data_IF_788230424499
#
_entry.id   IF_788230424499
#
_cell.length_a   1.000
_cell.length_b   1.000
_cell.length_c   1.000
_cell.angle_alpha   90.00
_cell.angle_beta   90.00
_cell.angle_gamma   90.00
#
_symmetry.space_group_name_H-M   'P 1'
#
loop_
_entity.id
_entity.type
_entity.pdbx_description
1 polymer ?
#
# COMPACT_ATOMS: atom_id res chain seq x y z
N UNK A 1 27.72 -47.71 -48.87
CA UNK A 1 26.99 -46.76 -48.97
C UNK A 1 26.30 -46.30 -47.57
N UNK A 2 27.22 -45.74 -46.92
CA UNK A 2 27.26 -44.91 -45.97
C UNK A 2 26.07 -44.06 -45.42
N UNK A 3 24.92 -44.32 -44.93
CA UNK A 3 23.84 -42.95 -44.79
C UNK A 3 24.52 -42.54 -42.96
N UNK A 4 25.06 -41.08 -43.27
CA UNK A 4 25.04 -40.14 -42.43
C UNK A 4 23.98 -39.35 -41.52
N UNK A 5 23.53 -39.85 -40.67
CA UNK A 5 21.95 -39.18 -39.92
C UNK A 5 22.71 -38.38 -38.90
N UNK A 6 22.30 -36.92 -39.61
CA UNK A 6 22.61 -35.49 -39.09
C UNK A 6 21.65 -35.69 -37.88
N UNK A 7 21.88 -35.28 -36.78
CA UNK A 7 21.65 -35.21 -35.48
C UNK A 7 21.16 -33.85 -35.24
N UNK A 8 20.40 -33.86 -35.68
CA UNK A 8 19.65 -31.85 -35.15
C UNK A 8 20.03 -32.00 -34.10
N UNK A 9 20.79 -31.44 -32.82
CA UNK A 9 20.27 -31.22 -31.63
C UNK A 9 19.79 -29.39 -31.92
N UNK A 10 18.63 -29.80 -31.40
CA UNK A 10 17.78 -27.82 -30.71
C UNK A 10 18.16 -27.54 -29.52
N UNK A 11 19.00 -26.94 -29.29
CA UNK A 11 19.48 -26.20 -28.18
C UNK A 11 17.95 -25.68 -27.74
N UNK A 12 17.38 -25.83 -27.10
CA UNK A 12 15.90 -24.73 -26.58
C UNK A 12 16.37 -24.05 -25.48
N UNK A 13 17.37 -22.94 -25.82
CA UNK A 13 17.88 -21.57 -24.93
C UNK A 13 16.50 -21.53 -24.06
N UNK A 14 16.08 -21.86 -22.75
CA UNK A 14 15.36 -21.09 -22.16
C UNK A 14 15.68 -19.69 -21.85
N UNK A 15 15.65 -18.98 -21.70
CA UNK A 15 14.83 -17.77 -21.67
C UNK A 15 13.99 -17.52 -20.68
N UNK A 16 14.95 -17.80 -19.58
CA UNK A 16 14.27 -17.50 -18.17
C UNK A 16 14.26 -15.63 -18.58
N UNK A 17 12.77 -15.99 -18.64
CA UNK A 17 12.26 -14.31 -18.37
C UNK A 17 12.24 -13.83 -17.38
N UNK A 18 13.14 -13.16 -16.31
CA UNK A 18 13.26 -12.74 -15.26
C UNK A 18 12.09 -11.35 -15.27
N UNK A 19 10.91 -11.60 -15.30
CA UNK A 19 10.06 -10.34 -14.98
C UNK A 19 10.27 -9.79 -13.70
N UNK A 20 11.23 -8.96 -13.89
CA UNK A 20 11.50 -8.01 -12.63
C UNK A 20 10.41 -7.28 -12.31
N UNK A 21 9.93 -8.10 -10.85
CA UNK A 21 8.70 -6.95 -10.26
C UNK A 21 8.84 -6.37 -10.21
N UNK A 22 8.34 -5.09 -10.88
CA UNK A 22 8.68 -3.45 -11.08
C UNK A 22 8.49 -2.84 -9.93
N UNK A 23 9.37 -2.44 -9.09
CA UNK A 23 9.24 -2.05 -7.83
C UNK A 23 8.67 -0.41 -7.64
N UNK A 24 7.35 -0.28 -7.24
CA UNK A 24 6.68 1.20 -6.75
C UNK A 24 7.89 2.02 -6.51
N UNK A 25 8.96 2.07 -6.10
CA UNK A 25 9.87 3.01 -6.01
C UNK A 25 11.02 3.41 -7.17
N UNK A 26 10.99 2.79 -8.29
CA UNK A 26 12.07 3.11 -9.31
C UNK A 26 11.41 4.31 -9.58
N UNK A 27 10.60 5.04 -10.02
CA UNK A 27 10.20 6.17 -10.78
C UNK A 27 9.23 7.18 -9.93
N UNK A 28 9.85 8.43 -9.11
CA UNK A 28 8.98 8.92 -8.54
C UNK A 28 7.98 10.28 -9.38
N UNK A 29 6.72 10.86 -8.46
CA UNK A 29 5.93 11.00 -9.26
C UNK A 29 5.55 12.43 -8.24
N UNK A 30 5.07 13.65 -9.34
CA UNK A 30 4.70 14.44 -8.39
C UNK A 30 3.08 14.66 -8.19
N UNK A 31 3.23 15.17 -6.40
CA UNK A 31 1.99 14.63 -5.97
C UNK A 31 0.52 15.28 -6.79
N UNK A 32 0.68 16.31 -7.34
CA UNK A 32 -0.29 16.90 -8.49
C UNK A 32 -0.46 15.77 -9.27
N UNK A 33 0.80 15.11 -9.89
CA UNK A 33 -0.10 14.20 -11.17
C UNK A 33 -0.56 12.94 -10.45
N UNK A 34 -0.27 12.67 -9.35
CA UNK A 34 -0.84 11.49 -8.56
C UNK A 34 -2.29 11.79 -8.23
N UNK A 35 -2.86 12.86 -8.02
CA UNK A 35 -3.88 13.40 -7.40
C UNK A 35 -4.83 13.10 -8.65
N UNK A 36 -4.41 13.30 -9.92
CA UNK A 36 -5.68 13.67 -11.33
C UNK A 36 -5.55 11.97 -11.37
N UNK A 37 -4.60 11.40 -11.32
CA UNK A 37 -4.85 9.78 -11.95
C UNK A 37 -5.42 8.42 -10.65
N UNK A 38 -5.55 9.13 -9.74
CA UNK A 38 -6.48 8.36 -8.14
C UNK A 38 -7.98 9.05 -8.53
N UNK A 39 -8.73 7.46 -8.25
CA UNK A 39 -10.16 7.80 -8.06
C UNK A 39 -10.53 8.81 -7.01
N UNK A 40 -11.57 9.52 -7.13
CA UNK A 40 -12.09 10.02 -6.04
C UNK A 40 -12.55 9.24 -5.12
N UNK A 41 -11.93 9.34 -4.01
CA UNK A 41 -12.16 8.18 -2.36
C UNK A 41 -13.21 8.90 -1.88
N UNK A 42 -14.47 7.52 -1.83
CA UNK A 42 -15.77 7.87 -1.30
C UNK A 42 -15.72 7.73 0.57
N UNK A 43 -16.71 8.07 0.99
CA UNK A 43 -17.47 7.35 2.70
C UNK A 43 -17.23 5.61 2.01
N UNK A 44 -16.34 4.96 3.35
CA UNK A 44 -16.86 3.56 2.67
C UNK A 44 -16.80 3.12 4.43
N UNK A 45 -17.41 1.62 4.17
CA UNK A 45 -17.47 0.74 5.40
C UNK A 45 -17.59 -0.24 5.06
N UNK A 46 -15.87 -1.21 5.79
CA UNK A 46 -15.54 -2.54 5.32
C UNK A 46 -15.46 -3.23 6.84
N UNK A 47 -15.12 -4.45 6.21
CA UNK A 47 -14.11 -5.03 6.81
C UNK A 47 -12.79 -4.73 7.08
N UNK A 48 -12.01 -5.04 7.85
CA UNK A 48 -10.50 -5.15 7.85
C UNK A 48 -10.03 -6.75 8.61
N UNK A 49 -8.87 -6.79 8.07
CA UNK A 49 -8.17 -7.98 9.02
C UNK A 49 -6.62 -7.18 8.58
N UNK A 50 -5.75 -7.16 9.88
CA UNK A 50 -4.44 -6.92 9.48
C UNK A 50 -3.36 -7.68 10.50
N UNK A 51 -2.62 -7.92 9.63
CA UNK A 51 -1.29 -8.93 10.06
C UNK A 51 -0.06 -7.85 10.31
N UNK A 52 0.32 -7.85 11.36
CA UNK A 52 1.55 -7.40 11.97
C UNK A 52 2.94 -8.24 12.28
N UNK A 53 3.88 -8.04 11.54
CA UNK A 53 4.78 -8.64 11.41
C UNK A 53 6.05 -7.83 12.17
N UNK A 54 6.51 -8.74 13.37
CA UNK A 54 7.68 -8.20 14.61
C UNK A 54 8.51 -9.28 14.18
N UNK A 55 9.98 -9.10 14.15
CA UNK A 55 10.77 -10.48 14.00
C UNK A 55 9.67 -11.48 13.37
N UNK A 56 10.05 -12.61 14.15
CA UNK A 56 9.70 -14.08 13.73
C UNK A 56 7.86 -14.06 14.10
N UNK A 57 7.45 -13.39 15.16
CA UNK A 57 6.03 -12.83 15.49
C UNK A 57 5.11 -12.35 14.40
N UNK A 58 3.68 -12.84 14.82
CA UNK A 58 2.99 -12.30 13.12
C UNK A 58 1.86 -12.10 14.49
N UNK A 59 1.46 -10.92 14.41
CA UNK A 59 -0.55 -10.55 15.34
C UNK A 59 -1.17 -10.72 13.95
N UNK A 60 -2.65 -10.73 14.39
CA UNK A 60 -3.84 -10.66 13.77
C UNK A 60 -4.49 -10.08 14.75
N UNK A 61 -5.01 -8.96 13.33
CA UNK A 61 -6.40 -8.72 14.30
C UNK A 61 -6.99 -8.21 12.96
N UNK A 62 -8.50 -7.96 13.38
CA UNK A 62 -9.38 -7.44 12.53
C UNK A 62 -10.97 -6.58 12.88
N UNK A 63 -11.82 -6.32 12.12
CA UNK A 63 -12.88 -5.76 13.15
C UNK A 63 -13.76 -4.90 12.00
N UNK A 64 -13.85 -3.71 12.45
CA UNK A 64 -14.76 -2.77 11.19
C UNK A 64 -14.07 -1.30 10.75
N UNK A 65 -13.93 -1.17 9.73
CA UNK A 65 -13.36 0.61 9.24
C UNK A 65 -14.65 1.00 8.24
N UNK A 66 -14.18 2.47 8.92
CA UNK A 66 -14.86 3.31 8.41
C UNK A 66 -13.72 4.54 7.63
N UNK A 67 -14.39 5.16 6.79
CA UNK A 67 -13.66 5.81 6.12
C UNK A 67 -14.71 7.10 5.46
N UNK A 68 -14.55 8.29 6.37
CA UNK A 68 -15.37 9.59 6.29
C UNK A 68 -14.43 10.67 5.40
N UNK A 69 -14.37 10.50 4.31
CA UNK A 69 -13.92 11.72 3.61
C UNK A 69 -14.15 13.47 4.72
N UNK A 70 -12.79 14.16 4.42
CA UNK A 70 -12.77 15.23 5.29
C UNK A 70 -12.38 15.13 6.44
N UNK A 71 -13.01 13.49 7.62
CA UNK A 71 -12.48 13.28 8.97
C UNK A 71 -11.53 12.07 9.32
N UNK A 72 -11.48 11.44 8.13
CA UNK A 72 -10.94 10.41 8.41
C UNK A 72 -11.04 9.06 8.58
N UNK A 73 -10.27 8.26 9.58
CA UNK A 73 -10.53 6.96 9.82
C UNK A 73 -11.12 6.26 10.76
N UNK A 74 -11.73 5.41 10.88
CA UNK A 74 -11.78 4.69 12.36
C UNK A 74 -12.04 3.31 12.12
N UNK A 75 -11.06 2.64 13.02
CA UNK A 75 -10.66 1.13 13.07
C UNK A 75 -11.29 0.58 14.18
N UNK A 76 -12.33 -0.18 14.17
CA UNK A 76 -13.28 -1.00 15.31
C UNK A 76 -12.91 -1.84 15.47
N UNK A 77 -11.48 -2.83 15.99
CA UNK A 77 -10.87 -3.83 16.57
C UNK A 77 -11.80 -4.44 17.00
N UNK A 78 -12.10 -5.56 16.53
CA UNK A 78 -13.14 -6.69 17.52
C UNK A 78 -12.10 -7.53 18.08
N UNK A 79 -11.34 -8.37 17.53
CA UNK A 79 -10.40 -9.15 17.62
C UNK A 79 -9.25 -9.36 17.65
N UNK A 80 -7.81 -9.51 18.42
CA UNK A 80 -8.07 -10.27 19.64
C UNK A 80 -8.58 -9.26 20.96
N UNK A 81 -8.63 -8.37 21.08
CA UNK A 81 -9.10 -7.53 21.99
C UNK A 81 -9.37 -6.65 21.40
N UNK A 82 -10.89 -5.90 21.81
CA UNK A 82 -11.65 -4.80 21.45
C UNK A 82 -10.99 -4.10 21.78
N UNK A 83 -11.35 -2.69 20.30
CA UNK A 83 -10.65 -1.51 20.77
C UNK A 83 -10.96 -0.52 19.80
N UNK A 84 -11.26 0.33 19.93
CA UNK A 84 -11.34 1.57 18.63
C UNK A 84 -10.35 2.74 18.91
N UNK A 85 -9.94 2.65 17.54
CA UNK A 85 -9.26 3.57 17.16
C UNK A 85 -9.61 4.74 15.71
N UNK A 86 -10.14 6.14 16.40
CA UNK A 86 -10.67 6.76 15.57
C UNK A 86 -9.53 8.02 15.10
N UNK A 87 -10.08 8.80 13.85
CA UNK A 87 -9.14 9.94 13.54
C UNK A 87 -8.99 11.01 14.13
N UNK A 88 -9.14 10.98 15.48
CA UNK A 88 -9.10 11.88 16.79
C UNK A 88 -8.23 11.44 17.66
N UNK A 89 -8.07 9.94 17.76
CA UNK A 89 -6.65 9.21 18.65
C UNK A 89 -5.59 9.46 18.48
N UNK A 90 -4.73 10.38 18.94
CA UNK A 90 -3.42 9.90 18.93
C UNK A 90 -2.80 8.46 18.23
N UNK A 91 -2.81 7.52 18.28
CA UNK A 91 -2.37 6.04 18.13
C UNK A 91 -2.22 6.02 17.04
N UNK A 92 -2.76 6.24 16.48
CA UNK A 92 -1.97 6.38 14.70
C UNK A 92 -2.36 7.28 13.84
N UNK A 93 -1.63 8.65 14.39
CA UNK A 93 -2.52 9.93 14.03
C UNK A 93 -1.50 9.78 12.51
N UNK A 94 -0.29 9.61 12.50
CA UNK A 94 0.42 9.05 10.78
C UNK A 94 -0.32 8.62 10.04
N UNK A 95 -0.66 7.98 10.43
CA UNK A 95 -1.49 6.73 9.53
C UNK A 95 -2.79 7.64 8.84
N UNK A 96 -3.26 8.22 9.58
CA UNK A 96 -4.93 8.65 9.21
C UNK A 96 -4.36 10.10 8.72
N UNK A 97 -3.47 11.36 8.97
CA UNK A 97 -3.58 11.81 8.32
C UNK A 97 -2.52 11.59 6.55
N UNK A 98 -2.26 11.04 6.67
CA UNK A 98 -2.12 9.80 5.24
C UNK A 98 -3.17 9.85 4.85
N UNK A 99 -3.62 8.91 4.66
CA UNK A 99 -5.06 8.54 4.22
C UNK A 99 -5.72 9.72 4.09
N UNK A 100 -6.22 10.96 5.30
CA UNK A 100 -6.94 11.97 4.92
C UNK A 100 -6.16 12.81 3.78
N UNK A 101 -5.09 13.26 4.01
CA UNK A 101 -4.36 13.79 3.13
C UNK A 101 -4.25 13.56 1.53
N UNK A 102 -3.82 12.27 1.14
CA UNK A 102 -4.15 11.42 -0.08
C UNK A 102 -6.02 11.64 -0.49
N UNK A 103 -6.99 11.35 0.44
CA UNK A 103 -8.02 11.47 -0.01
C UNK A 103 -8.75 13.06 -0.38
N UNK A 104 -8.22 13.82 0.74
CA UNK A 104 -8.55 15.40 0.30
C UNK A 104 -7.61 16.34 -0.80
N UNK A 105 -6.68 15.65 -1.15
CA UNK A 105 -5.86 16.03 -2.13
C UNK A 105 -4.81 17.12 -1.14
N UNK A 106 -4.50 16.72 -0.22
CA UNK A 106 -3.38 17.98 0.63
C UNK A 106 -1.84 17.49 -0.05
N UNK A 107 -1.94 18.34 -1.26
CA UNK A 107 -0.42 17.88 -1.45
C UNK A 107 0.62 18.99 -0.84
N UNK A 108 0.44 20.05 -0.04
CA UNK A 108 1.64 20.26 1.32
C UNK A 108 1.79 18.83 2.17
N UNK A 109 1.21 18.54 2.74
CA UNK A 109 1.49 17.43 4.00
C UNK A 109 2.23 16.52 3.16
N UNK A 110 1.60 15.55 2.00
CA UNK A 110 2.03 14.75 1.13
C UNK A 110 3.51 15.09 0.62
N UNK A 111 3.86 16.09 -0.01
CA UNK A 111 5.15 16.55 -0.72
C UNK A 111 6.33 16.87 0.60
N UNK A 112 5.78 17.22 1.46
CA UNK A 112 6.80 17.73 2.68
C UNK A 112 6.95 16.26 3.22
N UNK A 113 6.37 15.25 3.70
CA UNK A 113 7.10 14.00 4.55
C UNK A 113 7.35 12.95 2.96
N UNK A 114 6.71 13.03 1.95
CA UNK A 114 7.39 11.72 1.66
C UNK A 114 7.87 12.14 -0.38
N UNK A 115 8.66 11.08 -0.41
CA UNK A 115 8.67 11.54 -2.10
C UNK A 115 7.55 10.27 -2.37
N UNK A 116 6.88 10.68 -3.69
CA UNK A 116 5.41 9.89 -4.09
C UNK A 116 5.76 9.33 -5.29
N UNK A 117 4.81 8.01 -5.32
CA UNK A 117 5.29 7.00 -6.62
C UNK A 117 3.82 6.52 -7.17
N UNK A 118 3.58 6.12 -8.35
CA UNK A 118 1.93 6.14 -8.36
C UNK A 118 2.24 5.07 -9.72
N UNK A 119 2.01 3.83 -9.75
CA UNK A 119 1.43 3.09 -10.40
C UNK A 119 0.09 2.33 -11.24
N UNK A 120 -0.35 1.96 -12.14
CA UNK A 120 -1.54 1.54 -13.07
C UNK A 120 -1.42 0.66 -13.54
N UNK A 121 -1.92 -0.16 -13.25
CA UNK A 121 -2.09 -1.76 -14.03
C UNK A 121 -3.77 -2.04 -14.65
N UNK A 122 -4.08 -1.43 -15.52
CA UNK A 122 -5.83 -1.88 -16.15
C UNK A 122 -6.48 -0.92 -14.43
N UNK A 123 -7.73 -1.54 -14.41
CA UNK A 123 -7.60 -0.89 -13.10
C UNK A 123 -7.82 -0.91 -11.69
N UNK A 124 -6.67 -1.75 -11.49
CA UNK A 124 -5.67 -1.31 -10.16
C UNK A 124 -4.48 -0.69 -10.50
N UNK A 125 -4.72 0.45 -9.09
CA UNK A 125 -3.72 1.64 -8.43
C UNK A 125 -2.95 1.46 -7.80
N UNK A 126 -1.61 1.31 -7.75
CA UNK A 126 -1.00 1.68 -6.31
C UNK A 126 -0.01 2.90 -6.31
N UNK A 127 -0.18 3.25 -4.91
CA UNK A 127 0.27 4.67 -4.40
C UNK A 127 1.66 3.75 -3.71
N UNK A 128 3.14 4.42 -3.73
CA UNK A 128 4.11 4.54 -3.18
C UNK A 128 4.49 5.52 -2.46
N UNK A 129 4.18 5.31 -0.93
CA UNK A 129 4.80 7.06 -0.31
C UNK A 129 6.08 6.64 0.70
N UNK A 130 7.44 7.05 0.20
CA UNK A 130 8.73 6.65 0.81
C UNK A 130 9.02 8.20 1.50
N UNK A 131 9.45 7.98 3.02
CA UNK A 131 9.54 8.60 4.16
C UNK A 131 11.01 9.81 3.37
N UNK A 132 10.78 11.00 2.97
CA UNK A 132 11.77 11.93 3.32
C UNK A 132 12.97 12.19 4.35
N UNK A 133 14.51 11.82 3.99
CA UNK A 133 15.13 11.95 4.97
C UNK A 133 14.85 13.28 5.70
N UNK A 134 14.64 13.05 7.37
CA UNK A 134 14.35 14.54 8.16
C UNK A 134 13.30 14.59 8.30
N UNK A 135 12.10 14.45 8.04
CA UNK A 135 11.11 14.30 8.06
C UNK A 135 10.41 13.50 9.48
N UNK A 136 9.39 14.25 9.85
CA UNK A 136 8.72 13.40 11.10
C UNK A 136 8.46 12.24 10.92
N UNK A 137 7.80 12.19 9.73
CA UNK A 137 7.75 10.42 9.33
C UNK A 137 8.75 9.08 9.85
N UNK A 138 9.95 10.06 8.61
CA UNK A 138 10.82 9.29 8.58
C UNK A 138 11.46 8.97 10.17
N UNK A 139 10.52 8.96 11.49
CA UNK A 139 11.39 8.61 12.39
C UNK A 139 10.70 7.01 12.81
N UNK A 140 9.61 7.19 12.42
CA UNK A 140 8.80 5.70 12.43
C UNK A 140 8.32 5.17 11.50
N UNK A 141 8.32 5.72 10.20
CA UNK A 141 8.08 4.84 8.80
C UNK A 141 9.09 4.89 8.08
N UNK A 142 9.12 3.81 7.00
CA UNK A 142 10.16 3.42 5.97
C UNK A 142 9.27 3.96 4.84
N UNK A 143 8.17 2.99 4.30
CA UNK A 143 7.37 4.06 3.44
C UNK A 143 6.04 2.96 3.53
N UNK A 144 5.02 4.03 3.01
CA UNK A 144 4.07 2.79 2.93
C UNK A 144 2.97 2.65 1.69
N UNK A 145 2.64 1.62 1.13
CA UNK A 145 2.00 1.10 -0.21
C UNK A 145 1.08 0.92 0.50
N UNK A 146 -0.11 1.56 -1.07
CA UNK A 146 -1.26 1.27 -0.94
C UNK A 146 -2.19 1.13 -2.26
N UNK A 147 -2.83 0.27 -1.84
CA UNK A 147 -3.19 -0.37 -3.37
C UNK A 147 -5.30 -0.04 -3.21
N UNK A 148 -5.20 -0.49 -4.58
CA UNK A 148 -7.06 -0.48 -4.46
C UNK A 148 -7.48 -0.41 -6.09
N UNK A 149 -9.02 -0.27 -6.38
CA UNK A 149 -9.07 -0.27 -7.23
C UNK A 149 -10.30 0.73 -7.79
N UNK A 150 -11.15 0.77 -6.99
CA UNK A 150 -12.29 1.96 -6.79
C UNK A 150 -12.00 2.27 -5.76
N UNK A 151 -11.79 1.66 -4.47
CA UNK A 151 -11.32 2.51 -3.30
C UNK A 151 -10.21 1.40 -2.66
N UNK A 152 -9.75 1.39 -1.77
CA UNK A 152 -8.88 1.13 -1.20
C UNK A 152 -8.96 -0.69 -0.65
N UNK A 153 -7.97 -0.73 -0.60
CA UNK A 153 -7.99 -2.66 -0.95
C UNK A 153 -6.95 -3.17 0.32
N UNK A 154 -6.10 -2.56 0.13
CA UNK A 154 -4.77 -2.87 0.92
C UNK A 154 -4.04 -1.54 1.24
N UNK A 155 -3.64 -1.42 2.52
CA UNK A 155 -2.35 -0.91 3.05
C UNK A 155 -1.31 -1.67 3.49
N UNK A 156 0.26 -1.35 3.17
CA UNK A 156 1.19 -1.99 4.04
C UNK A 156 2.30 -0.93 4.07
N UNK A 157 2.50 -1.17 5.79
CA UNK A 157 3.19 -0.27 6.35
C UNK A 157 4.55 -0.62 6.85
N UNK A 158 5.82 -0.09 6.70
CA UNK A 158 7.24 -0.56 6.75
C UNK A 158 7.61 0.48 7.76
N UNK A 159 8.39 -0.11 8.70
CA UNK A 159 8.73 0.37 9.80
C UNK A 159 10.21 0.83 10.16
N UNK A 160 10.67 1.76 10.04
CA UNK A 160 12.14 1.69 10.82
C UNK A 160 12.77 1.12 11.59
N UNK A 161 12.18 0.37 12.26
CA UNK A 161 12.37 -1.22 13.00
C UNK A 161 12.06 -2.43 12.46
N UNK A 162 11.97 -2.76 10.75
CA UNK A 162 11.63 -3.80 10.30
C UNK A 162 10.59 -4.38 10.92
N UNK A 163 9.95 -3.56 11.61
CA UNK A 163 8.02 -4.30 11.54
C UNK A 163 7.51 -3.92 10.69
N UNK A 164 6.30 -4.91 9.87
CA UNK A 164 5.55 -4.84 8.78
C UNK A 164 3.96 -4.82 9.27
N UNK A 165 3.12 -3.78 8.73
CA UNK A 165 2.04 -3.65 8.98
C UNK A 165 1.94 -4.10 7.37
N UNK A 166 0.82 -5.21 7.25
CA UNK A 166 -0.44 -5.40 6.21
C UNK A 166 -2.11 -5.52 6.59
N UNK A 167 -2.73 -4.64 6.08
CA UNK A 167 -4.27 -3.97 5.99
C UNK A 167 -4.75 -4.87 4.80
N UNK A 168 -5.55 -5.16 5.07
CA UNK A 168 -6.52 -5.37 3.82
C UNK A 168 -8.15 -5.37 4.06
N UNK A 169 -9.00 -4.64 3.45
CA UNK A 169 -10.40 -4.54 3.45
C UNK A 169 -11.12 -4.78 2.57
N UNK A 170 -12.48 -5.13 3.32
CA UNK A 170 -13.21 -6.09 2.42
C UNK A 170 -14.71 -5.16 2.72
N UNK A 171 -14.70 -4.62 1.49
CA UNK A 171 -15.85 -3.38 1.50
C UNK A 171 -16.96 -3.89 0.38
N UNK A 172 -18.54 -3.92 0.67
CA UNK A 172 -19.31 -4.56 0.34
C UNK A 172 -20.25 -3.79 -0.69
N UNK A 173 -19.60 -4.32 -2.01
CA UNK A 173 -20.94 -3.91 -3.23
C UNK A 173 -21.74 -3.55 -2.75
N UNK A 174 -22.13 -2.00 -2.53
CA UNK A 174 -23.62 -1.41 -2.32
C UNK A 174 -24.42 -1.56 -3.21
#
# INVERSE_FOLDING_TARGET
MRKFLLLLIVIISGINLCIASDDIFSHPNTSRYIARQMPALKDVSCKFTQEKYIGSTVLKSGGNFQFIKKKGAIFETLYPIKSTVSYTSSQNKQMNDVIVAISNKNYSYLDKNFDLYYKRENADWTVGLKTKKGSVAASQLHDIIIKGRGDIDNIKINTVKNGVTDISFRCGTN
#
